data_IF_578795580812
#
_entry.id   IF_578795580812
#
_cell.length_a   1.000
_cell.length_b   1.000
_cell.length_c   1.000
_cell.angle_alpha   90.00
_cell.angle_beta   90.00
_cell.angle_gamma   90.00
#
_symmetry.space_group_name_H-M   'P 1'
#
loop_
_entity.id
_entity.type
_entity.pdbx_description
1 polymer ?
#
# COMPACT_ATOMS: atom_id res chain seq x y z
N UNK A 1 16.73 14.10 8.84
CA UNK A 1 16.41 12.99 7.99
C UNK A 1 15.31 12.58 8.89
N UNK A 2 14.38 11.91 8.13
CA UNK A 2 12.36 11.92 8.15
C UNK A 2 12.85 10.74 8.41
N UNK A 3 12.07 9.63 9.18
CA UNK A 3 11.85 8.18 9.18
C UNK A 3 10.45 7.84 9.04
N UNK A 4 9.62 7.01 8.27
CA UNK A 4 8.45 6.57 8.46
C UNK A 4 8.64 4.92 8.37
N UNK A 5 7.85 4.57 9.40
CA UNK A 5 7.24 3.17 10.01
C UNK A 5 5.77 3.14 9.22
N UNK A 6 5.21 2.38 7.97
CA UNK A 6 4.33 2.21 7.48
C UNK A 6 4.19 0.57 7.86
N UNK A 7 2.19 0.23 8.24
CA UNK A 7 2.51 -1.01 8.43
C UNK A 7 1.23 -1.13 7.53
N UNK A 8 1.64 -2.07 6.36
CA UNK A 8 0.72 -2.45 5.02
C UNK A 8 -0.40 -3.01 5.80
N UNK A 9 -1.36 -3.40 4.77
CA UNK A 9 -2.62 -4.72 4.79
C UNK A 9 -3.88 -3.85 5.62
N UNK A 10 -3.43 -2.68 5.78
CA UNK A 10 -5.20 -2.08 7.13
C UNK A 10 -6.07 -2.59 6.07
N UNK A 11 -6.78 -2.77 7.10
CA UNK A 11 -8.50 -3.80 6.67
C UNK A 11 -8.10 -4.89 5.94
N UNK A 12 -7.31 -5.70 5.46
CA UNK A 12 -7.10 -6.71 5.25
C UNK A 12 -8.19 -7.73 5.76
N UNK A 13 -7.68 -7.89 7.22
CA UNK A 13 -8.17 -8.93 8.36
C UNK A 13 -8.50 -8.09 9.37
N UNK A 14 -9.26 -8.28 10.42
CA UNK A 14 -9.50 -7.99 11.56
C UNK A 14 -8.31 -7.91 12.85
N UNK A 15 -7.18 -9.28 12.43
CA UNK A 15 -5.93 -9.09 12.79
C UNK A 15 -5.47 -8.12 12.55
N UNK A 16 -4.91 -7.71 11.09
CA UNK A 16 -4.17 -6.72 10.62
C UNK A 16 -4.83 -5.57 11.26
N UNK A 17 -5.66 -5.03 11.07
CA UNK A 17 -6.22 -4.16 11.23
C UNK A 17 -5.89 -3.00 13.19
N UNK A 18 -6.28 -4.11 13.76
CA UNK A 18 -5.63 -4.48 15.54
C UNK A 18 -4.39 -4.47 15.52
N UNK A 19 -3.47 -5.36 14.71
CA UNK A 19 -2.49 -5.70 15.29
C UNK A 19 -1.86 -3.81 15.03
N UNK A 20 -2.01 -3.98 13.41
CA UNK A 20 -1.67 -2.11 13.05
C UNK A 20 -1.84 -0.77 13.93
N UNK A 21 -3.39 -0.90 14.51
CA UNK A 21 -3.94 -0.13 15.68
C UNK A 21 -2.68 -0.07 17.32
N UNK A 22 -2.33 -1.51 17.39
CA UNK A 22 -1.35 -1.53 18.55
C UNK A 22 -0.08 -0.87 18.40
N UNK A 23 0.38 -1.30 17.12
CA UNK A 23 1.77 -1.11 17.08
C UNK A 23 1.63 0.80 16.66
N UNK A 24 0.77 1.49 16.02
CA UNK A 24 0.34 2.93 16.22
C UNK A 24 0.55 3.49 18.01
N UNK A 25 -0.55 2.56 18.85
CA UNK A 25 -0.52 3.21 20.27
C UNK A 25 0.36 2.72 21.19
N UNK A 26 1.13 1.67 20.83
CA UNK A 26 2.32 1.34 21.47
C UNK A 26 3.57 0.91 21.30
N UNK A 27 3.41 1.74 19.86
CA UNK A 27 4.91 1.79 19.21
C UNK A 27 5.05 1.90 18.31
N UNK A 28 5.68 2.66 17.44
CA UNK A 28 6.58 3.10 16.51
C UNK A 28 5.74 3.90 14.82
N UNK A 29 5.04 2.54 14.83
CA UNK A 29 3.74 3.33 13.43
C UNK A 29 3.53 4.29 13.56
N UNK A 30 3.49 5.11 12.56
CA UNK A 30 2.90 6.71 12.04
C UNK A 30 1.51 6.43 11.17
N UNK A 31 2.13 5.53 9.50
CA UNK A 31 1.44 5.11 8.75
C UNK A 31 1.10 4.32 8.52
N UNK A 32 -0.21 4.04 7.94
CA UNK A 32 -0.19 2.69 7.41
C UNK A 32 -1.26 2.92 5.85
N UNK A 33 -0.78 1.64 5.25
CA UNK A 33 -1.97 1.73 3.85
C UNK A 33 -3.25 0.97 4.07
N UNK A 34 -4.11 1.68 3.49
CA UNK A 34 -5.49 0.92 3.42
C UNK A 34 -6.03 0.03 2.25
N UNK A 35 -6.88 -1.40 2.32
CA UNK A 35 -6.80 -2.00 1.25
C UNK A 35 -8.65 -1.85 1.39
N UNK A 36 -8.42 -1.69 -0.08
CA UNK A 36 -10.03 -1.14 -0.32
C UNK A 36 -10.69 -2.22 -0.47
N UNK A 37 -10.70 -2.80 -1.01
CA UNK A 37 -10.63 -4.82 -0.89
C UNK A 37 -11.01 -5.58 0.06
N UNK A 38 -10.10 -5.47 1.18
CA UNK A 38 -9.52 -6.19 2.58
C UNK A 38 -11.57 -6.66 2.74
N UNK A 39 -10.98 -7.59 3.55
CA UNK A 39 -12.19 -8.59 4.78
C UNK A 39 -12.59 -7.79 5.69
N UNK A 40 -11.97 -6.39 6.78
CA UNK A 40 -12.08 -5.87 7.47
C UNK A 40 -11.98 -4.21 7.01
N UNK A 41 -12.30 -3.85 5.41
CA UNK A 41 -12.08 -2.60 5.15
C UNK A 41 -13.10 -1.44 6.17
N UNK A 42 -14.31 -1.81 6.44
CA UNK A 42 -15.39 -1.12 7.43
C UNK A 42 -14.60 -0.86 8.56
N UNK A 43 -14.52 -1.99 9.24
CA UNK A 43 -13.30 -1.87 10.29
C UNK A 43 -12.35 -0.75 10.85
N UNK A 44 -11.85 -1.23 9.42
CA UNK A 44 -10.13 -0.66 9.33
C UNK A 44 -10.66 1.25 9.42
N UNK A 45 -11.95 1.64 8.37
CA UNK A 45 -12.71 2.44 8.02
C UNK A 45 -12.98 3.23 9.47
N UNK A 46 -13.44 2.41 10.19
CA UNK A 46 -14.20 2.97 11.63
C UNK A 46 -13.14 3.91 12.34
N UNK A 47 -11.87 2.44 12.81
CA UNK A 47 -10.78 2.73 13.39
C UNK A 47 -9.10 3.91 13.23
N UNK A 48 -9.59 4.00 11.99
CA UNK A 48 -9.21 5.43 11.15
C UNK A 48 -9.45 7.07 11.27
N UNK A 49 -10.88 6.55 11.63
CA UNK A 49 -12.00 8.00 11.70
C UNK A 49 -11.38 7.82 13.43
N UNK A 50 -11.60 7.31 14.32
CA UNK A 50 -11.45 7.19 15.82
C UNK A 50 -9.82 7.61 16.45
N UNK A 51 -8.79 7.73 15.14
CA UNK A 51 -7.36 7.82 15.25
C UNK A 51 -6.96 9.05 14.05
N UNK A 52 -7.08 10.07 14.36
CA UNK A 52 -6.56 11.18 13.25
C UNK A 52 -5.20 10.85 13.21
N UNK A 53 -4.77 10.82 14.01
CA UNK A 53 -2.94 10.87 14.20
C UNK A 53 -1.82 9.35 13.25
N UNK A 54 -3.49 8.70 13.15
CA UNK A 54 -2.35 7.53 12.34
C UNK A 54 -2.46 7.83 10.70
N UNK A 55 -1.66 8.40 10.20
CA UNK A 55 -1.86 8.83 8.62
C UNK A 55 -1.96 7.22 7.88
N UNK A 56 -2.87 7.48 6.46
CA UNK A 56 -3.60 6.53 6.11
C UNK A 56 -3.28 6.85 4.57
N UNK A 57 -2.22 5.62 4.09
CA UNK A 57 -2.41 5.69 2.41
C UNK A 57 -3.19 4.60 1.39
N UNK A 58 -3.24 4.62 0.45
CA UNK A 58 -4.35 3.22 -0.27
C UNK A 58 -3.54 2.36 -0.78
N UNK A 59 -3.28 1.15 -0.24
CA UNK A 59 -2.72 -0.07 -0.44
C UNK A 59 -3.49 -0.28 -2.17
N UNK A 60 -2.72 -0.25 -2.67
CA UNK A 60 -3.56 -0.39 -4.53
C UNK A 60 -3.54 -2.11 -4.82
N UNK A 61 -4.10 -3.20 -4.63
CA UNK A 61 -4.05 -4.49 -5.24
C UNK A 61 -4.60 -4.64 -6.63
N UNK A 62 -3.55 -5.75 -7.17
CA UNK A 62 -3.82 -6.72 -8.31
C UNK A 62 -3.90 -8.20 -7.68
N UNK A 63 -3.67 -8.26 -6.31
CA UNK A 63 -3.08 -10.31 -5.95
C UNK A 63 -3.69 -10.46 -5.43
N UNK A 64 -4.76 -9.82 -4.78
CA UNK A 64 -5.79 -10.31 -2.90
C UNK A 64 -6.86 -9.99 -3.16
N UNK A 65 -7.64 -10.84 -3.05
CA UNK A 65 -9.38 -11.25 -2.63
C UNK A 65 -9.94 -10.64 -4.07
N UNK A 66 -11.03 -10.18 -3.69
CA UNK A 66 -11.94 -9.57 -5.32
C UNK A 66 -11.66 -8.13 -5.74
N UNK A 67 -11.77 -8.02 -7.01
CA UNK A 67 -11.65 -6.23 -7.04
C UNK A 67 -13.15 -5.41 -6.83
N UNK A 68 -12.96 -4.40 -6.68
CA UNK A 68 -13.78 -3.25 -6.48
C UNK A 68 -15.37 -3.46 -7.38
N UNK A 69 -14.46 -3.25 -8.50
CA UNK A 69 -15.02 -3.28 -10.29
C UNK A 69 -16.06 -5.21 -9.96
N UNK A 70 -16.24 -5.34 -11.19
CA UNK A 70 -16.80 -6.42 -11.30
C UNK A 70 -17.05 -6.98 -12.63
N UNK A 71 -16.72 -6.02 -13.39
CA UNK A 71 -16.26 -6.18 -15.15
C UNK A 71 -14.64 -6.18 -15.63
N UNK A 72 -14.60 -6.77 -15.11
CA UNK A 72 -12.78 -6.93 -14.77
C UNK A 72 -12.75 -8.57 -16.08
N UNK A 73 -11.96 -8.57 -16.95
CA UNK A 73 -11.49 -9.47 -17.57
C UNK A 73 -10.18 -10.31 -17.70
N UNK A 74 -9.27 -9.32 -17.82
CA UNK A 74 -7.85 -9.83 -17.71
C UNK A 74 -7.18 -9.41 -16.25
N UNK A 75 -7.81 -8.92 -15.45
CA UNK A 75 -6.73 -9.34 -13.74
C UNK A 75 -7.40 -9.98 -12.83
N UNK A 76 -8.28 -11.16 -13.39
CA UNK A 76 -9.52 -12.18 -12.87
C UNK A 76 -9.16 -13.35 -12.92
N UNK A 77 -9.45 -14.01 -11.94
CA UNK A 77 -9.77 -15.84 -12.69
C UNK A 77 -11.20 -15.75 -12.76
N UNK A 78 -11.32 -17.10 -12.71
CA UNK A 78 -12.61 -17.54 -13.75
C UNK A 78 -13.62 -17.50 -12.65
N UNK A 79 -13.53 -17.17 -10.75
CA UNK A 79 -14.49 -16.88 -9.71
C UNK A 79 -14.30 -15.58 -9.32
N UNK A 80 -13.58 -15.11 -10.68
CA UNK A 80 -14.07 -13.05 -10.60
C UNK A 80 -13.10 -12.52 -9.17
N UNK A 81 -11.95 -13.82 -8.54
CA UNK A 81 -11.33 -13.03 -7.59
C UNK A 81 -9.82 -13.10 -8.60
N UNK A 82 -8.84 -11.95 -8.06
CA UNK A 82 -7.25 -11.58 -8.28
C UNK A 82 -6.82 -12.90 -8.24
N UNK A 83 -5.87 -12.74 -8.84
CA UNK A 83 -4.76 -14.07 -8.84
C UNK A 83 -3.99 -13.72 -8.06
N UNK A 84 -2.84 -14.74 -7.13
CA UNK A 84 -2.67 -15.24 -5.81
C UNK A 84 -1.65 -13.79 -5.82
N UNK A 85 -0.52 -13.21 -6.99
CA UNK A 85 0.24 -12.99 -7.13
C UNK A 85 1.18 -12.49 -8.79
N UNK A 86 1.78 -11.86 -8.87
CA UNK A 86 2.21 -11.49 -9.99
C UNK A 86 2.57 -12.12 -11.00
N UNK A 87 3.59 -13.69 -10.54
CA UNK A 87 3.57 -14.64 -11.57
C UNK A 87 2.12 -14.96 -12.00
N UNK A 88 1.68 -15.49 -11.13
CA UNK A 88 0.48 -16.20 -11.12
C UNK A 88 -0.72 -15.12 -12.80
N UNK A 89 -0.56 -13.60 -12.52
CA UNK A 89 -1.32 -13.10 -13.07
C UNK A 89 -0.32 -13.13 -14.64
N UNK A 90 0.53 -12.77 -14.70
CA UNK A 90 1.52 -12.58 -15.63
C UNK A 90 1.39 -14.41 -16.80
N UNK A 91 1.35 -15.22 -15.75
CA UNK A 91 1.31 -16.68 -16.42
C UNK A 91 -0.57 -16.48 -17.09
N UNK A 92 -1.52 -16.14 -16.65
CA UNK A 92 -2.93 -16.38 -16.97
C UNK A 92 -2.92 -15.30 -17.98
N UNK A 93 -2.39 -14.02 -17.80
CA UNK A 93 -2.78 -12.92 -18.91
C UNK A 93 -1.57 -11.64 -18.71
N UNK A 94 -0.17 -12.60 -19.65
CA UNK A 94 0.77 -11.71 -19.54
C UNK A 94 0.54 -10.22 -20.22
N UNK A 95 -0.66 -10.21 -21.49
CA UNK A 95 -0.60 -8.75 -21.54
C UNK A 95 -1.98 -8.62 -20.81
N UNK A 96 -2.06 -8.06 -19.76
CA UNK A 96 -3.28 -7.85 -19.11
C UNK A 96 -3.60 -6.56 -18.82
N UNK A 97 -4.68 -5.93 -19.22
CA UNK A 97 -4.82 -4.90 -19.70
C UNK A 97 -4.64 -3.40 -18.36
N UNK A 98 -3.90 -2.44 -18.78
CA UNK A 98 -3.48 -1.38 -17.83
C UNK A 98 -4.64 -0.39 -18.36
N UNK A 99 -5.95 -0.47 -19.11
CA UNK A 99 -6.92 0.23 -18.67
C UNK A 99 -7.74 -0.03 -17.74
N UNK A 100 -8.11 -1.55 -17.54
CA UNK A 100 -8.32 -2.49 -16.58
C UNK A 100 -8.21 -1.90 -15.12
N UNK A 101 -6.68 -1.88 -15.08
CA UNK A 101 -5.52 -1.32 -13.91
C UNK A 101 -6.25 -0.11 -13.22
N UNK A 102 -6.35 0.78 -14.40
CA UNK A 102 -6.36 2.19 -14.25
C UNK A 102 -7.72 2.34 -13.33
N UNK A 103 -8.47 1.34 -14.08
CA UNK A 103 -10.05 1.54 -13.55
C UNK A 103 -10.15 0.78 -12.25
N UNK A 104 -9.61 -0.09 -11.64
CA UNK A 104 -9.65 -0.58 -10.87
C UNK A 104 -9.19 0.19 -9.62
N UNK A 105 -8.03 0.48 -10.05
CA UNK A 105 -7.24 1.20 -9.12
C UNK A 105 -8.28 2.57 -8.41
N UNK A 106 -8.57 3.11 -9.39
CA UNK A 106 -9.46 4.54 -9.05
C UNK A 106 -10.56 3.91 -8.63
N UNK A 107 -11.15 2.90 -8.67
CA UNK A 107 -12.56 2.39 -7.88
C UNK A 107 -11.92 2.12 -6.51
N UNK A 108 -10.48 1.62 -6.43
CA UNK A 108 -9.80 1.12 -4.98
C UNK A 108 -10.27 2.36 -4.09
N UNK A 109 -9.19 3.43 -4.73
CA UNK A 109 -9.05 4.98 -4.46
C UNK A 109 -10.58 5.52 -3.94
N UNK A 110 -11.24 5.84 -5.08
CA UNK A 110 -12.81 6.39 -4.74
C UNK A 110 -13.58 5.71 -3.32
N UNK A 111 -13.27 4.33 -3.29
CA UNK A 111 -13.70 3.51 -1.95
C UNK A 111 -13.44 4.09 -0.94
N UNK A 112 -12.37 4.21 -0.41
CA UNK A 112 -11.82 4.45 0.95
C UNK A 112 -12.03 6.57 0.95
N UNK A 113 -12.00 6.99 -0.67
CA UNK A 113 -12.70 8.61 -0.08
C UNK A 113 -13.37 8.58 0.63
N UNK A 114 -14.89 7.61 -0.78
CA UNK A 114 -15.93 7.75 -0.01
C UNK A 114 -16.54 7.15 0.93
N UNK A 115 -15.79 6.43 1.78
CA UNK A 115 -15.32 6.13 3.34
C UNK A 115 -15.38 7.41 4.32
N UNK A 116 -15.02 8.31 3.52
CA UNK A 116 -14.81 9.99 4.48
C UNK A 116 -13.32 9.79 4.60
N UNK A 117 -12.12 8.72 4.40
CA UNK A 117 -11.00 8.44 5.06
C UNK A 117 -10.47 9.17 3.81
N UNK A 118 -8.94 10.46 4.45
CA UNK A 118 -8.27 11.03 4.12
C UNK A 118 -6.94 10.61 3.66
N UNK A 119 -6.63 10.49 2.41
CA UNK A 119 -5.05 9.58 2.23
C UNK A 119 -4.26 10.18 1.92
N UNK A 120 -2.70 10.02 1.95
CA UNK A 120 -1.44 10.95 1.59
C UNK A 120 -0.70 10.41 0.78
N UNK A 121 -0.62 9.32 0.36
CA UNK A 121 0.29 8.38 -0.27
C UNK A 121 -0.58 7.07 -0.86
N UNK A 122 0.39 6.36 -1.70
CA UNK A 122 0.14 5.17 -2.31
C UNK A 122 1.19 4.05 -2.19
N UNK A 123 0.86 2.82 -2.16
CA UNK A 123 1.39 1.96 -2.19
C UNK A 123 1.07 0.40 -2.83
N UNK A 124 1.88 -0.46 -3.18
CA UNK A 124 0.82 -1.66 -3.82
C UNK A 124 1.39 -3.06 -3.27
N UNK A 125 0.19 -3.59 -2.98
CA UNK A 125 0.04 -4.94 -2.27
C UNK A 125 0.95 -6.03 -3.22
N UNK A 126 1.61 -6.74 -2.24
CA UNK A 126 2.50 -7.46 -3.06
C UNK A 126 4.03 -6.16 -4.28
N UNK A 127 3.83 -5.46 -4.11
CA UNK A 127 5.25 -5.29 -4.97
C UNK A 127 4.94 -5.31 -7.04
N UNK A 128 3.65 -5.24 -7.71
CA UNK A 128 3.61 -5.05 -8.79
C UNK A 128 4.49 -4.05 -9.84
N UNK A 129 5.43 -3.00 -9.10
CA UNK A 129 6.12 -2.76 -10.27
C UNK A 129 7.45 -3.60 -10.76
N UNK A 130 7.53 -2.97 -11.80
CA UNK A 130 7.27 -2.06 -12.98
C UNK A 130 5.95 -2.36 -13.43
N UNK A 131 5.50 -3.60 -13.49
CA UNK A 131 4.03 -3.71 -14.55
C UNK A 131 3.14 -2.36 -14.55
N UNK A 132 2.43 -1.76 -13.51
CA UNK A 132 1.43 -0.93 -13.32
C UNK A 132 2.14 0.72 -12.66
N UNK A 133 3.40 0.80 -12.41
CA UNK A 133 4.22 2.18 -12.35
C UNK A 133 3.61 2.80 -12.88
N UNK A 134 3.68 3.45 -14.58
CA UNK A 134 2.96 4.28 -15.22
C UNK A 134 1.56 4.46 -14.77
N UNK A 135 0.45 3.81 -14.61
CA UNK A 135 -0.62 3.95 -14.36
C UNK A 135 -0.69 4.42 -12.48
N UNK A 136 -0.34 3.95 -11.47
CA UNK A 136 -0.06 3.82 -10.33
C UNK A 136 0.38 6.09 -10.51
N UNK A 137 1.51 6.17 -11.02
CA UNK A 137 2.02 7.67 -11.40
C UNK A 137 1.15 8.16 -11.51
N UNK A 138 0.55 8.16 -12.50
CA UNK A 138 -0.45 9.24 -13.07
C UNK A 138 -1.73 8.88 -11.87
N UNK A 139 -2.26 8.41 -11.60
CA UNK A 139 -3.51 8.61 -10.64
C UNK A 139 -2.53 9.24 -9.57
N UNK A 140 -1.55 9.10 -9.06
CA UNK A 140 -0.68 9.85 -7.41
C UNK A 140 -1.02 11.35 -8.35
N UNK A 141 -0.49 11.85 -9.39
CA UNK A 141 -0.15 12.83 -9.57
C UNK A 141 -1.99 13.59 -9.80
N UNK A 142 -2.43 12.78 -10.66
CA UNK A 142 -4.09 13.33 -10.60
C UNK A 142 -4.81 13.13 -8.59
N UNK A 143 -4.09 12.31 -7.95
CA UNK A 143 -4.88 12.65 -6.42
C UNK A 143 -4.17 13.81 -5.61
N UNK A 144 -3.16 14.35 -6.48
CA UNK A 144 -2.14 14.96 -5.52
C UNK A 144 -1.16 14.34 -3.92
N UNK A 145 -0.97 12.79 -4.58
CA UNK A 145 -0.59 12.27 -3.40
C UNK A 145 0.94 11.98 -3.55
N UNK A 146 1.58 11.02 -2.75
CA UNK A 146 3.07 10.42 -2.61
C UNK A 146 2.91 9.16 -3.41
N UNK A 147 3.82 8.69 -4.17
CA UNK A 147 4.01 7.08 -4.17
C UNK A 147 5.18 7.12 -3.21
N UNK A 148 5.01 5.56 -2.61
CA UNK A 148 6.21 4.74 -2.09
C UNK A 148 7.19 4.07 -2.83
N UNK A 149 8.16 4.26 -2.81
CA UNK A 149 9.70 3.74 -3.88
C UNK A 149 9.49 2.09 -3.58
N UNK A 150 9.73 0.99 -4.35
CA UNK A 150 9.46 -0.05 -4.19
C UNK A 150 10.73 -0.94 -4.77
N UNK A 151 11.09 -0.56 -5.82
CA UNK A 151 12.08 -0.96 -6.96
C UNK A 151 13.11 0.16 -7.60
N UNK A 152 14.69 -0.06 -7.52
CA UNK A 152 15.24 1.26 -7.62
C UNK A 152 15.31 1.45 -9.20
N UNK A 153 15.15 0.54 -9.79
CA UNK A 153 15.05 0.57 -11.48
C UNK A 153 13.60 1.33 -12.08
N UNK A 154 12.92 2.17 -11.08
CA UNK A 154 11.17 2.58 -11.32
C UNK A 154 11.78 4.01 -11.01
N UNK A 155 11.06 4.68 -12.64
CA UNK A 155 11.49 6.36 -12.67
C UNK A 155 10.31 6.97 -11.39
N UNK A 156 11.14 7.46 -10.31
CA UNK A 156 10.28 8.41 -9.49
C UNK A 156 10.02 9.77 -9.76
N UNK A 157 10.38 10.43 -11.04
CA UNK A 157 10.81 12.03 -11.13
C UNK A 157 9.34 12.71 -11.44
N UNK A 158 8.63 12.16 -11.58
CA UNK A 158 6.94 12.24 -11.74
C UNK A 158 6.55 12.71 -10.13
N UNK A 159 7.00 12.02 -9.35
CA UNK A 159 5.99 12.01 -8.11
C UNK A 159 6.93 11.78 -7.27
N UNK A 160 6.36 12.31 -5.54
CA UNK A 160 6.85 12.87 -4.46
C UNK A 160 7.16 11.34 -3.79
N UNK A 161 8.42 10.60 -3.36
CA UNK A 161 8.76 9.69 -2.90
C UNK A 161 9.62 9.71 -1.58
N UNK A 162 9.95 8.41 -1.25
CA UNK A 162 10.95 8.18 0.27
C UNK A 162 12.25 8.18 -1.07
N UNK A 163 13.14 8.80 -0.61
CA UNK A 163 15.02 8.88 -0.83
C UNK A 163 15.22 7.13 -1.06
N UNK A 164 15.11 6.33 0.09
CA UNK A 164 15.35 4.80 0.32
C UNK A 164 14.15 4.09 0.87
N UNK A 165 13.61 2.87 0.32
CA UNK A 165 12.60 1.68 0.87
C UNK A 165 13.86 0.73 1.32
N UNK A 166 12.75 0.41 2.60
CA UNK A 166 13.65 -0.70 3.05
C UNK A 166 12.50 -1.87 3.31
N UNK A 167 12.92 -2.91 2.83
CA UNK A 167 12.15 -4.16 3.34
C UNK A 167 12.65 -5.30 3.95
N UNK A 168 13.71 -4.89 4.64
CA UNK A 168 14.47 -6.11 5.66
C UNK A 168 13.87 -6.45 6.79
N UNK A 169 12.54 -6.08 7.29
CA UNK A 169 11.81 -6.19 8.34
C UNK A 169 10.80 -7.15 7.88
N UNK A 170 11.27 -8.41 7.37
CA UNK A 170 10.31 -9.02 6.66
C UNK A 170 10.51 -10.66 7.40
N UNK A 171 9.69 -11.53 7.42
CA UNK A 171 9.85 -13.32 7.63
C UNK A 171 11.07 -13.27 8.68
N UNK A 172 12.44 -13.70 8.39
CA UNK A 172 13.42 -14.31 9.39
C UNK A 172 14.36 -12.75 9.94
N UNK A 173 13.97 -11.76 8.43
CA UNK A 173 14.36 -10.12 9.33
C UNK A 173 13.81 -9.59 9.90
N UNK A 174 13.00 -10.12 10.68
CA UNK A 174 12.37 -9.70 12.12
C UNK A 174 12.80 -9.98 13.17
N UNK A 175 13.67 -8.97 13.37
CA UNK A 175 14.59 -8.87 14.22
C UNK A 175 15.16 -7.40 14.89
N UNK A 176 15.28 -7.44 16.34
CA UNK A 176 16.09 -6.22 16.71
C UNK A 176 17.57 -5.73 15.60
N UNK A 177 18.15 -6.77 15.15
CA UNK A 177 19.35 -6.48 14.62
C UNK A 177 18.91 -5.87 13.35
N UNK A 178 18.05 -6.33 12.88
CA UNK A 178 17.40 -5.07 11.51
C UNK A 178 16.80 -3.69 12.02
N UNK A 179 16.60 -3.55 12.90
CA UNK A 179 16.05 -2.25 13.33
C UNK A 179 17.29 -1.59 13.79
N UNK A 180 18.26 -2.10 14.35
CA UNK A 180 19.73 -1.39 14.70
C UNK A 180 20.22 -1.19 13.43
N UNK A 181 20.33 -2.05 12.71
CA UNK A 181 20.97 -1.55 11.21
C UNK A 181 20.11 -0.58 10.85
N UNK A 182 18.53 -0.37 10.50
CA UNK A 182 18.22 0.93 10.46
C UNK A 182 19.19 2.28 11.01
N UNK A 183 19.37 1.90 12.48
CA UNK A 183 19.75 3.18 13.55
C UNK A 183 20.75 3.49 12.83
N UNK A 184 21.84 2.56 12.51
CA UNK A 184 23.26 2.65 11.85
C UNK A 184 23.41 3.30 11.13
N UNK A 185 22.67 3.10 9.89
CA UNK A 185 22.49 3.57 8.58
C UNK A 185 21.99 5.19 8.75
N UNK A 186 21.50 5.45 9.79
CA UNK A 186 20.52 6.56 10.09
C UNK A 186 21.09 7.30 11.45
N UNK A 187 22.70 7.93 11.38
CA UNK A 187 23.25 8.21 12.28
C UNK A 187 22.77 10.19 11.93
N UNK A 188 21.80 10.68 12.53
CA UNK A 188 21.34 12.02 13.13
C UNK A 188 20.01 12.25 12.97
N UNK A 189 19.51 12.96 14.51
CA UNK A 189 18.35 13.19 15.05
C UNK A 189 17.18 13.02 14.16
N UNK A 190 16.36 11.57 14.16
CA UNK A 190 15.07 10.97 13.57
C UNK A 190 14.29 11.76 14.05
N UNK A 191 13.45 12.84 13.23
CA UNK A 191 12.33 12.94 13.29
C UNK A 191 11.19 12.04 12.57
N UNK A 192 10.32 11.71 13.30
CA UNK A 192 8.77 10.66 12.75
C UNK A 192 8.35 11.61 11.90
N UNK A 193 7.80 11.05 11.13
CA UNK A 193 7.19 12.22 9.93
C UNK A 193 5.79 11.27 10.32
N UNK A 194 4.40 12.19 9.39
CA UNK A 194 3.52 11.53 8.58
C UNK A 194 3.34 12.49 7.55
N UNK A 195 3.29 11.31 6.50
CA UNK A 195 2.97 12.03 5.03
C UNK A 195 2.44 12.78 5.09
#
# INVERSE_FOLDING_TARGET
MKLIFNADDFGMTKGAVYGTLDAYKNGVVRSTTMLANGYAFDLGVQIAKENPGLDIGVHLALTFGKPVLKDLKTLVDYEGKFYRNINELLQNAPDFSLEEVEREFTAQIEKIKAAGIAFTHFDVHHMLEPHIYEVEHRLAEKYGVSVRRALPEVGYERVTTTDVFMNDFYAEGVTMATIRKLSNNIRGRIKLLKL
#
